data_IF_241988729434
#
_entry.id   IF_241988729434
#
_cell.length_a   1.000
_cell.length_b   1.000
_cell.length_c   1.000
_cell.angle_alpha   90.00
_cell.angle_beta   90.00
_cell.angle_gamma   90.00
#
_symmetry.space_group_name_H-M   'P 1'
#
loop_
_entity.id
_entity.type
_entity.pdbx_description
1 polymer ?
#
# COMPACT_ATOMS: atom_id res chain seq x y z
N UNK A 1 -4.59 -4.67 8.86
CA UNK A 1 -4.93 -3.27 7.76
C UNK A 1 -4.05 -3.60 6.30
N UNK A 2 -2.90 -3.95 6.17
CA UNK A 2 -2.01 -4.63 4.96
C UNK A 2 -2.74 -5.64 4.29
N UNK A 3 -3.57 -6.73 4.87
CA UNK A 3 -4.03 -8.36 4.57
C UNK A 3 -5.54 -7.51 3.70
N UNK A 4 -6.20 -6.46 4.69
CA UNK A 4 -7.88 -5.98 4.28
C UNK A 4 -7.54 -4.85 3.24
N UNK A 5 -6.39 -4.07 2.80
CA UNK A 5 -6.01 -3.39 1.78
C UNK A 5 -6.19 -4.03 0.56
N UNK A 6 -5.07 -5.11 0.52
CA UNK A 6 -4.50 -5.91 -0.69
C UNK A 6 -5.74 -6.65 -1.11
N UNK A 7 -6.66 -6.89 -0.48
CA UNK A 7 -8.36 -7.69 -0.92
C UNK A 7 -8.99 -6.88 -1.64
N UNK A 8 -9.30 -5.71 -1.33
CA UNK A 8 -10.32 -4.60 -2.14
C UNK A 8 -9.56 -3.85 -3.17
N UNK A 9 -8.46 -4.33 -3.95
CA UNK A 9 -7.41 -3.09 -4.90
C UNK A 9 -7.83 -4.09 -5.67
N UNK A 10 -7.78 -5.95 -6.04
CA UNK A 10 -7.83 -6.36 -6.85
C UNK A 10 -9.12 -6.86 -7.32
N UNK A 11 -10.34 -6.05 -6.90
CA UNK A 11 -11.50 -5.75 -7.69
C UNK A 11 -12.50 -4.17 -8.17
N UNK A 12 -11.10 -3.40 -7.56
CA UNK A 12 -11.65 -2.00 -8.18
C UNK A 12 -11.53 -1.67 -9.64
N UNK A 13 -10.44 -2.54 -10.47
CA UNK A 13 -10.13 -2.28 -11.86
C UNK A 13 -10.99 -1.70 -13.07
N UNK A 14 -12.12 -2.75 -12.83
CA UNK A 14 -13.54 -2.41 -13.74
C UNK A 14 -14.34 -1.61 -13.75
N UNK A 15 -14.37 -0.77 -12.53
CA UNK A 15 -15.46 0.25 -11.69
C UNK A 15 -15.46 1.62 -12.99
N UNK A 16 -14.20 1.82 -13.82
CA UNK A 16 -13.53 3.10 -14.41
C UNK A 16 -14.06 3.53 -15.61
N UNK A 17 -15.38 3.45 -15.83
CA UNK A 17 -15.66 3.76 -17.77
C UNK A 17 -16.45 5.23 -17.88
N UNK A 18 -16.30 6.22 -16.92
CA UNK A 18 -16.84 8.09 -17.02
C UNK A 18 -15.70 8.44 -16.01
N UNK A 19 -14.81 9.22 -16.56
CA UNK A 19 -14.66 10.54 -15.96
C UNK A 19 -15.20 11.54 -16.65
N UNK A 20 -15.79 12.52 -16.15
CA UNK A 20 -15.84 14.13 -16.64
C UNK A 20 -14.72 14.73 -16.19
N UNK A 21 -14.09 15.46 -17.63
CA UNK A 21 -13.39 16.44 -17.51
C UNK A 21 -13.35 17.69 -16.87
N UNK A 22 -12.40 18.03 -15.62
CA UNK A 22 -12.16 19.19 -15.23
C UNK A 22 -10.74 19.74 -15.29
N UNK A 23 -10.63 20.24 -16.10
CA UNK A 23 -9.38 21.04 -16.20
C UNK A 23 -9.51 22.37 -15.82
N UNK A 24 -9.19 22.61 -14.72
CA UNK A 24 -9.07 24.37 -14.10
C UNK A 24 -7.71 24.85 -13.48
N UNK A 25 -7.31 25.05 -14.66
CA UNK A 25 -5.72 25.69 -14.28
C UNK A 25 -5.41 26.78 -13.33
N UNK A 26 -3.92 26.46 -12.43
CA UNK A 26 -3.87 27.70 -11.45
C UNK A 26 -2.63 27.81 -11.96
N UNK A 27 -2.22 29.00 -13.01
CA UNK A 27 -0.81 29.87 -12.89
C UNK A 27 -0.34 30.30 -12.44
N UNK A 28 1.33 29.70 -11.88
CA UNK A 28 1.79 31.21 -10.94
C UNK A 28 3.36 30.80 -11.68
N UNK A 29 3.93 31.85 -12.34
CA UNK A 29 4.97 32.16 -12.47
C UNK A 29 6.30 31.95 -11.01
N UNK A 30 7.68 32.06 -11.36
CA UNK A 30 8.94 32.39 -10.82
C UNK A 30 9.30 33.24 -10.35
N UNK A 31 9.90 33.38 -9.51
CA UNK A 31 11.09 34.91 -9.08
C UNK A 31 12.02 33.65 -8.49
N UNK A 32 12.83 34.24 -9.83
CA UNK A 32 14.59 34.26 -9.23
C UNK A 32 15.09 34.48 -8.29
N UNK A 33 16.36 33.77 -7.64
CA UNK A 33 17.15 34.28 -6.76
C UNK A 33 18.15 33.82 -6.26
N UNK A 34 19.64 33.28 -6.81
CA UNK A 34 21.07 33.22 -6.60
C UNK A 34 21.51 32.12 -6.05
N UNK A 35 22.43 31.25 -7.50
CA UNK A 35 23.56 30.51 -6.68
C UNK A 35 24.67 31.32 -5.78
N UNK A 36 25.34 30.58 -4.89
CA UNK A 36 26.67 30.58 -4.50
C UNK A 36 26.84 29.26 -3.81
N UNK A 37 28.51 29.34 -4.05
CA UNK A 37 29.35 28.19 -3.88
C UNK A 37 29.98 27.96 -2.94
N UNK A 38 30.63 26.52 -2.93
CA UNK A 38 31.37 25.95 -2.17
C UNK A 38 32.20 26.08 -0.42
N UNK A 39 32.25 25.39 0.30
CA UNK A 39 33.72 24.73 0.36
C UNK A 39 33.41 23.95 1.80
N UNK A 40 34.13 22.63 1.56
CA UNK A 40 34.17 21.45 2.20
C UNK A 40 33.85 21.80 3.84
N UNK A 41 32.75 20.38 4.93
CA UNK A 41 33.08 20.63 6.18
C UNK A 41 32.71 19.26 6.14
N UNK A 42 34.01 18.50 6.60
CA UNK A 42 34.05 17.07 7.53
C UNK A 42 33.32 17.25 8.79
N UNK A 43 31.69 16.61 7.81
CA UNK A 43 31.30 16.75 9.29
C UNK A 43 31.45 14.94 10.26
N UNK A 44 31.82 14.94 11.49
CA UNK A 44 31.75 14.35 12.36
C UNK A 44 30.44 14.28 13.50
N UNK A 45 29.60 12.95 13.04
CA UNK A 45 28.15 12.87 13.54
C UNK A 45 28.11 12.45 15.24
N UNK A 46 28.01 13.64 15.72
CA UNK A 46 27.61 13.36 17.51
C UNK A 46 26.35 12.92 17.08
N UNK A 47 25.91 12.14 17.76
CA UNK A 47 24.29 11.94 17.84
C UNK A 47 23.81 12.16 19.53
N UNK A 48 23.05 13.34 19.24
CA UNK A 48 22.29 14.15 20.25
C UNK A 48 21.32 12.55 20.91
N UNK A 49 21.67 12.56 22.44
CA UNK A 49 21.44 11.65 23.57
C UNK A 49 19.72 11.74 24.24
N UNK A 50 18.94 12.90 23.70
CA UNK A 50 18.17 13.33 24.17
C UNK A 50 16.58 12.39 24.30
N UNK A 51 16.30 12.57 25.70
CA UNK A 51 15.30 11.13 25.77
C UNK A 51 14.21 11.42 25.22
N UNK A 52 13.87 11.45 23.96
CA UNK A 52 12.44 11.29 23.51
C UNK A 52 11.62 10.34 24.57
N UNK A 53 10.22 11.05 24.89
CA UNK A 53 9.10 10.36 25.39
C UNK A 53 8.26 9.39 24.75
N UNK A 54 8.64 8.28 25.07
CA UNK A 54 7.20 6.95 24.62
C UNK A 54 6.49 7.23 23.47
N UNK A 55 7.18 6.53 22.07
CA UNK A 55 6.29 5.31 21.91
C UNK A 55 7.28 4.24 21.76
N UNK A 56 7.01 2.84 22.26
CA UNK A 56 7.64 1.93 22.11
C UNK A 56 7.88 0.94 20.89
N UNK A 57 7.91 1.65 19.81
CA UNK A 57 7.24 0.91 18.65
C UNK A 57 9.04 0.03 17.61
N UNK A 58 10.14 1.28 18.11
CA UNK A 58 10.85 -0.01 17.35
C UNK A 58 12.30 0.43 18.67
N UNK A 59 13.13 -0.77 18.92
CA UNK A 59 14.23 -0.36 19.65
C UNK A 59 15.37 0.34 18.53
N UNK A 60 14.85 -0.46 17.35
CA UNK A 60 16.31 0.25 16.25
C UNK A 60 16.22 1.52 16.21
N UNK A 61 17.51 2.06 16.16
CA UNK A 61 17.74 3.86 15.38
C UNK A 61 18.43 3.81 14.14
N UNK A 62 18.73 2.70 13.36
CA UNK A 62 19.75 3.08 12.41
C UNK A 62 19.30 1.83 11.19
N UNK A 63 19.35 2.34 10.22
CA UNK A 63 19.02 1.16 9.01
C UNK A 63 20.32 0.50 8.73
N UNK A 64 20.16 -0.44 8.65
CA UNK A 64 20.51 -1.99 8.11
C UNK A 64 20.53 -2.43 6.46
N UNK A 65 21.22 -2.14 5.84
CA UNK A 65 21.33 -3.00 4.53
C UNK A 65 21.29 -3.90 3.82
N UNK A 66 20.70 -4.28 3.38
CA UNK A 66 21.32 -6.28 2.94
C UNK A 66 20.47 -6.08 1.99
N UNK A 67 21.23 -7.65 1.10
CA UNK A 67 20.82 -8.39 0.04
C UNK A 67 20.82 -9.73 0.30
N UNK A 68 19.99 -10.25 0.08
CA UNK A 68 19.51 -11.91 -0.05
C UNK A 68 20.08 -12.54 -1.53
N UNK A 69 21.11 -13.18 -1.03
CA UNK A 69 21.37 -14.13 -2.38
C UNK A 69 20.72 -15.14 -2.37
N UNK A 70 19.88 -15.29 -3.77
CA UNK A 70 18.82 -16.42 -4.26
C UNK A 70 19.04 -17.67 -4.07
N UNK A 71 20.30 -18.42 -3.88
CA UNK A 71 20.74 -19.68 -3.93
C UNK A 71 21.72 -19.92 -2.92
N UNK A 72 21.48 -18.89 -1.45
CA UNK A 72 22.85 -19.71 -0.41
C UNK A 72 21.47 -18.68 0.99
N UNK A 73 22.16 -19.33 1.96
CA UNK A 73 21.65 -18.57 3.41
C UNK A 73 22.02 -17.78 3.88
N UNK A 74 23.09 -17.00 2.71
CA UNK A 74 24.26 -15.94 2.76
C UNK A 74 23.49 -14.47 2.76
N UNK A 75 23.57 -13.74 3.68
CA UNK A 75 22.84 -12.05 3.43
C UNK A 75 24.18 -11.59 3.32
N UNK A 76 24.48 -10.66 3.01
CA UNK A 76 25.25 -9.51 2.65
C UNK A 76 24.59 -8.17 3.40
N UNK A 77 25.21 -7.20 4.32
CA UNK A 77 24.82 -6.52 5.35
C UNK A 77 25.90 -5.48 5.27
N UNK A 78 25.15 -4.10 5.33
CA UNK A 78 26.04 -3.03 5.07
C UNK A 78 25.47 -1.89 6.69
N UNK A 79 25.82 -1.20 7.35
CA UNK A 79 25.60 -0.47 8.48
C UNK A 79 26.00 0.59 7.80
N UNK A 80 26.49 0.99 6.75
CA UNK A 80 26.75 2.60 6.72
C UNK A 80 28.75 2.33 6.92
N UNK A 81 29.15 1.93 7.27
CA UNK A 81 30.51 1.62 7.71
C UNK A 81 31.06 0.10 7.41
N UNK A 82 30.78 -0.85 7.81
CA UNK A 82 31.24 -1.98 7.63
C UNK A 82 30.41 -2.64 7.16
N UNK A 83 30.91 -3.53 6.34
CA UNK A 83 30.34 -4.47 5.19
C UNK A 83 30.25 -5.92 5.81
N UNK A 84 29.37 -6.66 5.85
CA UNK A 84 29.50 -8.28 6.24
C UNK A 84 28.69 -9.41 5.89
N UNK A 85 29.45 -10.69 5.55
CA UNK A 85 28.48 -11.51 5.04
C UNK A 85 27.75 -12.29 6.34
N UNK A 86 26.15 -12.08 6.60
CA UNK A 86 25.36 -13.04 7.78
C UNK A 86 24.86 -14.06 7.52
N UNK A 87 23.93 -14.61 7.59
CA UNK A 87 22.98 -15.31 7.19
C UNK A 87 21.47 -15.16 7.74
N UNK A 88 20.66 -15.85 7.05
CA UNK A 88 18.82 -15.61 7.03
C UNK A 88 18.46 -15.45 8.84
N UNK A 89 19.04 -16.51 9.73
CA UNK A 89 18.90 -16.66 10.99
C UNK A 89 19.61 -14.99 11.74
N UNK A 90 20.54 -14.53 10.84
CA UNK A 90 20.86 -12.93 11.43
C UNK A 90 19.71 -12.20 11.99
N UNK A 91 18.74 -11.68 11.16
CA UNK A 91 17.83 -10.83 10.96
C UNK A 91 16.92 -10.87 12.68
N UNK A 92 16.73 -11.93 13.04
CA UNK A 92 16.00 -12.01 14.14
C UNK A 92 16.98 -11.01 15.57
N UNK A 93 18.34 -11.45 15.91
CA UNK A 93 18.87 -10.88 16.55
C UNK A 93 19.53 -9.61 16.35
N UNK A 94 19.48 -8.68 14.83
CA UNK A 94 19.27 -7.58 14.33
C UNK A 94 18.49 -7.12 14.38
N UNK A 95 16.77 -7.32 14.37
CA UNK A 95 15.90 -6.49 14.29
C UNK A 95 15.58 -5.65 15.57
N UNK A 96 16.34 -5.79 16.44
CA UNK A 96 16.36 -5.45 17.30
C UNK A 96 17.42 -3.70 18.08
N UNK A 97 18.24 -3.43 17.16
CA UNK A 97 19.08 -2.44 16.69
C UNK A 97 18.67 -1.97 15.24
N UNK A 98 18.52 -2.49 14.38
CA UNK A 98 18.21 -1.91 13.01
C UNK A 98 17.10 -2.25 12.45
N UNK A 99 16.71 -1.40 11.00
CA UNK A 99 15.77 -1.32 10.02
C UNK A 99 16.29 -1.47 9.02
N UNK A 100 15.80 -2.92 8.97
CA UNK A 100 16.16 -3.80 6.96
C UNK A 100 15.79 -3.06 6.35
N UNK A 101 16.52 -2.25 5.65
CA UNK A 101 16.47 -1.96 4.16
C UNK A 101 17.08 -2.42 3.31
N UNK A 102 16.23 -2.99 1.66
CA UNK A 102 16.51 -4.42 0.95
C UNK A 102 16.79 -3.61 0.04
N UNK A 103 18.04 -3.87 -0.50
CA UNK A 103 18.99 -3.20 -1.93
C UNK A 103 18.27 -3.65 -3.13
N UNK A 104 18.22 -2.31 -3.87
CA UNK A 104 17.57 -2.70 -5.40
C UNK A 104 18.43 -3.92 -5.83
N UNK A 105 17.59 -4.52 -6.99
CA UNK A 105 18.78 -5.27 -7.58
C UNK A 105 20.17 -5.35 -8.27
N UNK A 106 19.78 -4.09 -8.55
CA UNK A 106 21.56 -3.62 -9.51
C UNK A 106 21.79 -2.08 -9.00
N UNK A 107 21.82 -1.88 -7.28
CA UNK A 107 22.15 -1.10 -6.67
C UNK A 107 23.27 -1.66 -5.92
N UNK A 108 24.14 -0.79 -5.61
CA UNK A 108 25.11 -1.69 -4.44
C UNK A 108 25.13 -1.32 -2.73
N UNK A 109 24.95 -1.94 -2.07
CA UNK A 109 24.71 -1.78 -0.05
C UNK A 109 25.07 0.04 -0.26
N UNK A 110 26.44 0.43 -0.28
CA UNK A 110 26.66 1.73 -0.04
C UNK A 110 26.19 2.77 -1.17
N UNK A 111 25.56 2.49 -2.44
CA UNK A 111 25.04 3.12 -3.46
C UNK A 111 23.13 3.32 -2.89
N UNK A 112 22.64 2.25 -2.04
CA UNK A 112 21.10 2.31 -1.54
C UNK A 112 21.47 3.19 -0.17
N UNK A 113 22.69 2.72 0.60
CA UNK A 113 23.12 3.79 1.91
C UNK A 113 22.88 4.95 1.94
N UNK A 114 23.88 5.79 0.80
CA UNK A 114 23.63 7.21 0.35
C UNK A 114 21.97 7.22 -0.29
N UNK A 115 21.92 6.87 -0.99
CA UNK A 115 20.13 6.86 -1.49
C UNK A 115 19.27 7.12 -0.81
N UNK A 116 19.06 5.81 0.12
CA UNK A 116 18.48 6.38 1.12
C UNK A 116 18.73 7.35 2.22
N UNK A 117 19.57 7.70 2.38
CA UNK A 117 19.91 8.76 3.50
C UNK A 117 19.61 9.92 2.93
N UNK A 118 20.22 10.57 1.21
CA UNK A 118 19.58 11.79 0.65
C UNK A 118 17.81 11.77 0.77
N UNK A 119 17.73 10.11 0.09
CA UNK A 119 15.69 10.56 0.55
C UNK A 119 15.25 10.86 1.87
N UNK A 120 15.45 10.41 2.97
CA UNK A 120 15.12 10.88 4.15
C UNK A 120 15.35 11.98 4.55
N UNK A 121 16.80 12.87 4.23
CA UNK A 121 16.94 14.07 4.52
C UNK A 121 15.87 14.77 3.39
N UNK A 122 16.05 14.89 2.28
CA UNK A 122 15.34 15.79 1.59
C UNK A 122 13.62 15.62 1.79
N UNK A 123 13.11 14.30 2.56
CA UNK A 123 11.57 14.46 2.52
C UNK A 123 11.47 15.00 3.92
N UNK A 124 12.28 14.94 4.62
CA UNK A 124 12.48 15.63 6.42
C UNK A 124 12.13 17.10 6.22
N UNK A 125 13.07 17.78 5.53
CA UNK A 125 13.54 18.88 5.28
C UNK A 125 12.13 19.55 4.40
N UNK A 126 11.75 18.84 3.72
CA UNK A 126 10.42 19.40 2.58
C UNK A 126 9.24 19.25 3.27
N UNK A 127 9.03 17.71 4.58
CA UNK A 127 7.84 18.17 5.19
C UNK A 127 8.22 18.78 6.59
N UNK A 128 8.87 19.64 6.63
CA UNK A 128 9.29 20.17 7.82
C UNK A 128 9.30 19.45 9.17
N UNK A 129 10.08 18.20 9.21
CA UNK A 129 10.37 17.01 10.23
C UNK A 129 9.31 15.80 10.35
N UNK A 130 7.86 16.47 9.31
CA UNK A 130 6.63 15.63 9.79
C UNK A 130 7.00 14.16 9.28
N UNK A 131 8.35 14.01 8.58
CA UNK A 131 8.39 12.74 7.69
C UNK A 131 9.85 12.59 7.87
N UNK A 132 9.97 11.49 8.55
CA UNK A 132 11.66 11.53 8.53
C UNK A 132 11.86 9.63 8.67
N UNK A 133 11.95 9.06 7.68
CA UNK A 133 12.43 7.81 7.71
C UNK A 133 13.47 7.27 8.45
N UNK A 134 14.64 7.83 8.85
CA UNK A 134 15.79 7.45 9.70
C UNK A 134 14.99 6.82 11.40
N UNK A 135 13.45 7.61 11.42
CA UNK A 135 13.41 6.85 12.72
C UNK A 135 12.42 5.79 12.54
N UNK A 136 11.55 6.09 11.49
CA UNK A 136 10.86 4.57 11.29
C UNK A 136 11.35 3.74 10.45
N UNK A 137 12.41 3.75 9.31
CA UNK A 137 13.20 2.86 8.63
C UNK A 137 12.57 2.25 7.45
N UNK A 138 11.45 2.18 6.98
CA UNK A 138 11.33 1.38 5.61
C UNK A 138 10.00 2.81 5.48
N UNK A 139 9.95 2.25 3.83
CA UNK A 139 9.06 3.37 3.27
C UNK A 139 7.79 2.95 3.63
N UNK A 140 6.95 1.63 3.89
CA UNK A 140 6.16 1.31 4.04
C UNK A 140 6.03 1.81 6.10
N UNK A 141 6.92 1.07 6.89
CA UNK A 141 6.93 1.66 8.23
C UNK A 141 6.57 3.35 8.37
N UNK A 142 7.26 4.12 7.80
CA UNK A 142 6.95 5.77 7.19
C UNK A 142 5.60 5.94 7.03
N UNK A 143 5.29 5.47 6.08
CA UNK A 143 3.53 5.78 5.18
C UNK A 143 2.76 5.23 6.53
N UNK A 144 2.82 4.41 7.33
CA UNK A 144 2.00 3.85 8.36
C UNK A 144 1.89 4.80 9.46
N UNK A 145 3.47 5.25 9.65
CA UNK A 145 3.46 6.05 10.68
C UNK A 145 2.72 7.30 10.73
N UNK A 146 3.20 7.87 9.10
CA UNK A 146 2.52 8.74 8.98
C UNK A 146 1.05 9.11 8.57
N UNK A 147 0.66 7.80 8.31
CA UNK A 147 -0.97 7.47 8.61
C UNK A 147 -1.70 8.22 9.45
N UNK A 148 -0.58 7.02 10.63
CA UNK A 148 -1.37 6.81 12.20
C UNK A 148 -1.47 9.01 12.71
N UNK A 149 -0.21 9.25 12.34
CA UNK A 149 0.06 10.80 13.03
C UNK A 149 -1.01 11.78 12.24
N UNK A 150 -1.75 11.79 11.33
CA UNK A 150 -2.96 12.61 10.26
C UNK A 150 -3.94 11.72 9.83
N UNK A 151 -4.22 10.76 10.45
CA UNK A 151 -5.90 9.45 10.38
C UNK A 151 -7.33 9.84 11.48
N UNK A 152 -8.15 10.48 10.58
CA UNK A 152 -9.16 10.34 11.60
C UNK A 152 -9.38 9.25 12.45
N UNK A 153 -8.95 8.12 11.58
CA UNK A 153 -9.86 6.62 12.39
C UNK A 153 -8.95 6.17 13.40
N UNK A 154 -9.04 4.72 14.28
CA UNK A 154 -8.48 4.40 15.11
C UNK A 154 -7.24 4.28 14.84
N UNK A 155 -6.47 4.59 15.76
CA UNK A 155 -4.82 5.13 15.65
C UNK A 155 -4.16 3.14 15.76
N UNK A 156 -4.77 2.69 16.60
CA UNK A 156 -4.52 1.44 16.91
C UNK A 156 -6.03 0.50 16.58
N UNK A 157 -5.38 -0.50 15.54
CA UNK A 157 -6.06 -1.82 15.10
C UNK A 157 -6.26 -2.93 16.47
N UNK A 158 -7.58 -3.40 16.36
CA UNK A 158 -7.54 -4.39 17.03
C UNK A 158 -7.18 -5.73 16.34
N UNK A 159 -6.53 -6.33 17.17
CA UNK A 159 -6.51 -7.86 16.58
C UNK A 159 -7.59 -8.36 16.09
N UNK A 160 -7.25 -8.77 14.92
CA UNK A 160 -8.39 -9.83 14.03
C UNK A 160 -8.72 -11.45 14.54
N UNK A 161 -9.58 -11.65 14.75
CA UNK A 161 -9.97 -13.40 15.38
C UNK A 161 -9.50 -13.81 13.88
N UNK A 162 -8.97 -15.16 14.16
CA UNK A 162 -8.42 -16.40 13.48
C UNK A 162 -9.50 -16.29 12.25
N UNK A 163 -10.97 -16.64 12.26
CA UNK A 163 -11.99 -16.57 11.37
C UNK A 163 -12.35 -15.26 10.39
N UNK A 164 -11.68 -13.99 11.09
CA UNK A 164 -11.70 -12.70 10.49
C UNK A 164 -10.87 -12.68 9.35
N UNK A 165 -9.29 -12.91 9.77
CA UNK A 165 -8.13 -13.35 9.03
C UNK A 165 -8.71 -14.11 8.01
N UNK A 166 -9.33 -15.28 8.02
CA UNK A 166 -9.23 -16.59 6.66
C UNK A 166 -10.28 -15.90 6.10
N UNK A 167 -11.30 -15.43 6.36
CA UNK A 167 -12.51 -14.50 5.28
C UNK A 167 -11.86 -13.41 4.37
N UNK A 168 -10.82 -12.56 4.91
CA UNK A 168 -10.56 -11.39 4.48
C UNK A 168 -9.07 -12.26 3.41
N UNK A 169 -8.29 -13.05 4.11
CA UNK A 169 -7.09 -13.69 3.21
C UNK A 169 -8.23 -14.25 2.12
N UNK A 170 -9.36 -15.12 2.04
CA UNK A 170 -9.95 -16.08 1.47
C UNK A 170 -10.53 -14.96 0.44
N UNK A 171 -10.86 -13.39 0.72
CA UNK A 171 -11.36 -12.57 0.02
C UNK A 171 -10.44 -12.16 -0.83
N UNK A 172 -8.88 -12.10 -0.86
CA UNK A 172 -8.19 -11.55 -1.48
C UNK A 172 -7.79 -11.52 -2.67
N UNK A 173 -8.22 -11.07 -3.72
CA UNK A 173 -7.89 -11.48 -4.82
C UNK A 173 -6.69 -10.35 -5.72
N UNK A 174 -5.93 -10.70 -5.90
CA UNK A 174 -4.59 -9.49 -6.75
C UNK A 174 -5.52 -8.98 -7.94
N UNK A 175 -5.05 -7.95 -8.94
CA UNK A 175 -4.93 -7.02 -9.59
C UNK A 175 -6.02 -8.09 -11.17
N UNK A 176 -6.50 -7.63 -11.84
CA UNK A 176 -7.07 -7.71 -13.02
C UNK A 176 -5.94 -7.43 -14.34
N UNK A 177 -5.32 -9.05 -14.68
CA UNK A 177 -4.29 -8.45 -15.45
C UNK A 177 -4.60 -9.69 -16.77
N UNK A 178 -4.70 -9.13 -18.01
CA UNK A 178 -5.05 -9.99 -19.28
C UNK A 178 -4.43 -9.11 -20.30
N UNK A 179 -4.08 -10.09 -21.30
CA UNK A 179 -3.41 -9.58 -22.67
C UNK A 179 -3.67 -10.78 -23.50
N UNK A 180 -3.72 -9.97 -24.57
CA UNK A 180 -3.90 -11.12 -25.88
C UNK A 180 -2.57 -10.79 -26.89
N UNK A 181 -2.02 -12.27 -27.85
CA UNK A 181 -1.46 -11.25 -28.81
C UNK A 181 -1.55 -10.19 -29.45
N UNK A 182 -0.85 -9.13 -29.85
CA UNK A 182 -0.97 -7.87 -30.45
C UNK A 182 0.38 -7.83 -31.44
N UNK A 183 0.17 -7.72 -32.79
CA UNK A 183 1.41 -6.92 -33.38
C UNK A 183 0.98 -5.97 -34.30
N UNK A 184 2.08 -4.51 -33.96
CA UNK A 184 1.62 -3.31 -34.21
C UNK A 184 1.77 -2.20 -33.43
N UNK A 185 1.78 -0.93 -33.95
CA UNK A 185 1.88 0.32 -32.80
C UNK A 185 0.69 0.58 -31.47
N UNK A 186 1.14 0.68 -30.57
CA UNK A 186 0.43 0.71 -29.61
C UNK A 186 0.60 1.94 -27.91
N UNK A 187 -0.55 2.22 -28.23
CA UNK A 187 -0.49 2.93 -26.64
C UNK A 187 -0.82 2.50 -25.37
N UNK A 188 0.23 3.17 -24.47
CA UNK A 188 -0.07 2.85 -23.43
C UNK A 188 -0.67 4.10 -22.68
N UNK A 189 -1.72 3.89 -21.32
CA UNK A 189 -2.09 5.03 -20.51
C UNK A 189 -2.14 4.26 -19.63
N UNK A 190 -1.71 5.41 -18.21
CA UNK A 190 -1.62 4.77 -16.60
C UNK A 190 -2.38 5.45 -16.01
N UNK A 191 -2.48 5.23 -15.19
CA UNK A 191 -3.63 5.58 -13.96
C UNK A 191 -2.52 6.64 -13.10
N UNK A 192 -2.70 7.73 -12.85
CA UNK A 192 -2.03 8.54 -11.65
C UNK A 192 -2.92 8.20 -10.51
N UNK A 193 -1.71 8.02 -9.20
CA UNK A 193 -1.78 7.51 -7.84
C UNK A 193 -2.95 6.46 -7.80
N UNK A 194 -3.37 5.03 -8.91
CA UNK A 194 -4.36 4.42 -8.78
C UNK A 194 -4.94 4.03 -7.08
N UNK A 195 -4.70 3.37 -6.62
CA UNK A 195 -4.42 3.08 -5.32
C UNK A 195 -5.26 3.99 -4.38
N UNK A 196 -4.27 4.98 -4.40
CA UNK A 196 -5.21 6.21 -3.36
C UNK A 196 -6.18 6.80 -4.05
N UNK A 197 -6.09 6.78 -5.48
CA UNK A 197 -7.73 7.37 -5.81
C UNK A 197 -8.28 6.85 -5.57
N UNK A 198 -8.32 5.65 -5.19
CA UNK A 198 -10.06 4.41 -5.30
C UNK A 198 -9.71 4.37 -3.25
N UNK A 199 -8.68 4.94 -2.63
CA UNK A 199 -8.98 5.39 -0.90
C UNK A 199 -9.79 6.08 -0.85
N UNK A 200 -9.66 7.07 -1.62
CA UNK A 200 -10.19 8.63 -1.82
C UNK A 200 -11.44 8.58 -2.19
N UNK A 201 -12.12 7.49 -3.16
CA UNK A 201 -13.13 7.57 -4.00
C UNK A 201 -14.29 8.16 -3.35
N UNK A 202 -15.30 9.24 -3.58
CA UNK A 202 -16.51 9.11 -3.55
C UNK A 202 -17.07 8.41 -3.06
N UNK A 203 -17.74 8.48 -1.82
CA UNK A 203 -18.48 7.35 -1.73
C UNK A 203 -17.86 5.88 -0.74
N UNK A 204 -16.25 5.85 -0.63
CA UNK A 204 -15.83 4.47 -0.52
C UNK A 204 -15.66 4.74 1.15
N UNK A 205 -16.19 3.62 1.79
CA UNK A 205 -15.69 3.47 2.82
C UNK A 205 -15.25 2.32 3.41
N UNK A 206 -14.60 2.04 4.28
CA UNK A 206 -13.65 1.30 4.61
C UNK A 206 -13.44 0.67 6.31
N UNK A 207 -14.01 -0.76 6.24
CA UNK A 207 -13.83 -0.99 8.21
C UNK A 207 -12.89 -0.68 9.04
N UNK A 208 -13.64 -0.31 9.83
CA UNK A 208 -12.15 0.41 10.62
C UNK A 208 -12.85 -0.53 12.17
N UNK A 209 -13.84 -1.28 12.20
CA UNK A 209 -14.09 -2.27 13.32
C UNK A 209 -14.56 -3.77 13.02
N UNK A 210 -14.38 -4.79 13.30
CA UNK A 210 -14.95 -5.96 12.77
C UNK A 210 -16.19 -6.31 12.85
N UNK A 211 -16.40 -6.90 11.81
CA UNK A 211 -18.33 -7.60 11.67
C UNK A 211 -18.47 -8.41 11.81
N UNK A 212 -19.79 -8.87 10.97
CA UNK A 212 -20.64 -9.72 11.79
C UNK A 212 -20.73 -10.82 11.03
N UNK A 213 -20.69 -12.21 11.12
CA UNK A 213 -21.15 -13.48 10.68
C UNK A 213 -22.60 -13.57 10.56
N UNK A 214 -22.80 -14.30 9.15
CA UNK A 214 -24.10 -14.08 8.95
C UNK A 214 -24.31 -15.87 8.07
N UNK A 215 -25.55 -15.99 8.01
CA UNK A 215 -26.09 -16.94 7.52
C UNK A 215 -27.73 -16.56 6.36
N UNK A 216 -27.45 -16.00 4.87
CA UNK A 216 -28.22 -15.89 4.41
C UNK A 216 -28.69 -17.03 3.79
N UNK A 217 -30.32 -16.92 3.50
CA UNK A 217 -30.99 -17.57 2.53
C UNK A 217 -31.21 -17.33 1.19
N UNK A 218 -30.85 -15.98 1.00
CA UNK A 218 -30.78 -15.58 -0.27
C UNK A 218 -30.06 -14.15 -0.13
N UNK A 219 -29.08 -13.80 -1.88
CA UNK A 219 -28.81 -12.61 -2.14
C UNK A 219 -29.51 -11.49 -1.96
N UNK A 220 -29.49 -10.58 -1.57
CA UNK A 220 -30.36 -8.80 -1.78
C UNK A 220 -29.50 -8.42 -2.62
N UNK A 221 -30.38 -8.09 -4.05
CA UNK A 221 -30.35 -7.18 -5.08
C UNK A 221 -28.92 -5.61 -4.48
N UNK A 222 -29.60 -5.23 -3.44
CA UNK A 222 -28.14 -4.19 -2.54
C UNK A 222 -27.37 -4.76 -1.85
N UNK A 223 -26.39 -5.00 -1.59
CA UNK A 223 -25.51 -6.02 -0.89
C UNK A 223 -25.12 -4.97 0.23
N UNK A 224 -24.87 -4.93 1.24
CA UNK A 224 -23.91 -4.56 2.24
C UNK A 224 -22.71 -4.77 2.35
N UNK A 225 -21.68 -3.90 3.16
CA UNK A 225 -20.54 -4.30 2.63
C UNK A 225 -19.87 -5.01 3.14
N UNK A 226 -19.29 -6.02 2.85
CA UNK A 226 -18.71 -7.32 3.22
C UNK A 226 -18.48 -8.38 2.20
N UNK A 227 -17.91 -9.28 2.63
CA UNK A 227 -17.04 -10.54 2.10
C UNK A 227 -18.61 -11.63 2.08
N UNK A 228 -18.73 -12.46 0.92
CA UNK A 228 -19.97 -13.08 0.90
C UNK A 228 -19.31 -14.77 0.01
N UNK A 229 -19.98 -15.41 0.30
CA UNK A 229 -19.44 -17.15 -0.53
C UNK A 229 -20.75 -17.23 -1.28
N UNK A 230 -20.05 -17.17 -3.19
CA UNK A 230 -20.86 -17.16 -3.59
C UNK A 230 -20.27 -18.00 -4.99
N UNK A 231 -20.81 -19.01 -5.37
CA UNK A 231 -20.67 -19.90 -6.56
C UNK A 231 -21.07 -18.40 -7.89
N UNK A 232 -20.10 -18.30 -9.11
CA UNK A 232 -19.98 -16.96 -10.14
C UNK A 232 -19.59 -18.26 -10.80
N UNK A 233 -20.59 -17.90 -11.83
CA UNK A 233 -21.15 -19.26 -13.20
C UNK A 233 -20.00 -19.00 -13.98
N UNK A 234 -19.30 -20.28 -14.26
CA UNK A 234 -18.08 -20.61 -15.72
C UNK A 234 -16.83 -20.37 -15.14
N UNK A 235 -16.45 -20.25 -13.70
CA UNK A 235 -14.84 -20.35 -13.46
C UNK A 235 -14.36 -20.71 -15.25
N UNK A 236 -13.71 -20.25 -15.53
CA UNK A 236 -13.21 -20.44 -17.35
C UNK A 236 -12.17 -20.62 -17.00
N UNK A 237 -11.15 -21.90 -17.72
CA UNK A 237 -9.82 -21.41 -17.31
C UNK A 237 -9.82 -20.65 -17.91
N UNK A 238 -8.84 -20.31 -17.73
CA UNK A 238 -7.44 -18.87 -18.19
C UNK A 238 -7.08 -18.27 -19.89
N UNK A 239 -7.47 -19.73 -20.20
CA UNK A 239 -7.07 -19.91 -21.35
C UNK A 239 -8.40 -20.35 -22.18
N UNK A 240 -9.79 -20.15 -22.01
CA UNK A 240 -10.74 -20.01 -22.62
C UNK A 240 -11.47 -18.64 -22.42
N UNK A 241 -11.88 -18.06 -24.15
CA UNK A 241 -12.61 -17.13 -24.39
C UNK A 241 -13.58 -16.45 -23.79
N UNK A 242 -14.13 -17.34 -22.86
CA UNK A 242 -15.17 -17.21 -22.14
C UNK A 242 -14.69 -16.21 -20.51
N UNK A 243 -13.22 -16.23 -20.35
CA UNK A 243 -12.60 -15.60 -19.05
C UNK A 243 -12.79 -14.21 -19.60
N UNK A 244 -13.80 -13.37 -18.88
CA UNK A 244 -13.60 -11.77 -19.31
C UNK A 244 -13.08 -11.05 -18.86
N UNK A 245 -12.31 -10.17 -19.63
CA UNK A 245 -11.21 -9.15 -19.40
C UNK A 245 -11.66 -8.15 -18.13
N UNK A 246 -12.87 -8.42 -17.45
CA UNK A 246 -12.74 -7.21 -16.89
C UNK A 246 -13.67 -8.04 -15.29
N UNK A 247 -13.12 -9.24 -14.97
CA UNK A 247 -13.02 -9.94 -13.64
C UNK A 247 -12.71 -11.05 -13.04
N UNK A 248 -12.06 -10.82 -11.88
CA UNK A 248 -11.05 -12.21 -11.75
C UNK A 248 -11.56 -13.45 -10.94
N UNK A 249 -11.82 -13.96 -11.38
CA UNK A 249 -12.31 -15.27 -10.24
C UNK A 249 -11.57 -15.51 -9.37
N UNK A 250 -12.30 -15.98 -8.07
CA UNK A 250 -12.15 -16.30 -6.96
C UNK A 250 -12.38 -17.91 -6.95
N UNK A 251 -11.20 -18.72 -6.94
CA UNK A 251 -11.45 -20.29 -6.93
C UNK A 251 -11.69 -20.60 -5.46
N UNK A 252 -11.79 -19.67 -4.53
CA UNK A 252 -12.45 -20.04 -3.47
C UNK A 252 -13.55 -19.55 -2.75
N UNK A 253 -13.71 -18.84 -3.79
CA UNK A 253 -15.18 -18.57 -3.90
C UNK A 253 -15.99 -17.99 -2.26
N UNK A 254 -14.80 -16.94 -2.43
CA UNK A 254 -15.15 -15.66 -1.33
C UNK A 254 -14.77 -14.23 -2.12
N UNK A 255 -15.88 -13.48 -2.47
CA UNK A 255 -15.96 -11.98 -2.68
C UNK A 255 -16.47 -11.20 -2.04
N UNK A 256 -16.18 -10.19 -2.57
CA UNK A 256 -15.98 -8.97 -1.78
C UNK A 256 -17.22 -8.38 -2.48
N UNK A 257 -18.28 -7.25 -1.52
CA UNK A 257 -19.71 -6.75 -2.14
C UNK A 257 -19.13 -6.54 -3.35
N UNK A 258 -18.02 -6.05 -3.74
CA UNK A 258 -17.77 -4.91 -5.20
C UNK A 258 -17.91 -6.18 -5.97
N UNK A 259 -16.71 -7.41 -5.63
CA UNK A 259 -16.70 -8.02 -6.94
C UNK A 259 -17.93 -8.42 -7.37
N UNK A 260 -18.59 -9.09 -6.40
CA UNK A 260 -20.59 -9.35 -6.57
C UNK A 260 -21.18 -8.53 -7.76
N UNK A 261 -20.89 -7.07 -6.93
CA UNK A 261 -21.55 -6.35 -7.64
C UNK A 261 -21.37 -6.14 -9.55
N UNK A 262 -19.93 -6.42 -9.32
CA UNK A 262 -19.36 -6.19 -11.12
C UNK A 262 -19.96 -7.60 -11.23
N UNK A 263 -19.29 -8.56 -11.12
CA UNK A 263 -20.34 -9.81 -12.05
C UNK A 263 -21.68 -9.38 -11.95
N UNK A 264 -22.51 -9.18 -11.54
CA UNK A 264 -23.69 -8.70 -11.59
C UNK A 264 -23.67 -7.78 -12.77
N UNK A 265 -22.65 -6.87 -12.98
CA UNK A 265 -22.88 -5.52 -14.05
C UNK A 265 -22.28 -6.21 -15.89
N UNK A 266 -21.62 -6.91 -15.57
CA UNK A 266 -20.96 -7.66 -16.65
C UNK A 266 -21.72 -8.60 -16.83
N UNK A 267 -23.25 -9.21 -16.54
CA UNK A 267 -23.81 -10.79 -16.28
C UNK A 267 -23.86 -11.81 -16.06
N UNK A 268 -22.78 -11.73 -15.28
CA UNK A 268 -22.43 -13.44 -14.37
C UNK A 268 -23.41 -13.48 -13.55
N UNK A 269 -23.88 -15.37 -13.76
CA UNK A 269 -24.34 -15.76 -12.70
C UNK A 269 -23.80 -15.87 -11.88
N UNK A 270 -24.70 -15.31 -10.19
CA UNK A 270 -24.37 -15.70 -8.95
C UNK A 270 -25.16 -16.52 -8.08
N UNK A 271 -24.82 -17.58 -7.52
CA UNK A 271 -25.68 -18.16 -6.71
C UNK A 271 -24.50 -18.25 -5.24
N UNK A 272 -25.72 -17.90 -4.09
CA UNK A 272 -25.22 -18.08 -3.02
C UNK A 272 -25.25 -19.94 -2.56
N UNK A 273 -24.06 -19.83 -1.55
CA UNK A 273 -23.45 -20.92 -1.04
C UNK A 273 -24.20 -21.41 0.05
N UNK A 274 -24.72 -22.36 0.10
CA UNK A 274 -26.13 -22.74 1.14
C UNK A 274 -24.55 -23.86 2.25
N UNK A 275 -24.29 -22.78 3.02
CA UNK A 275 -23.28 -23.38 4.28
C UNK A 275 -23.90 -22.22 5.32
N UNK A 276 -23.58 -23.03 6.55
CA UNK A 276 -23.74 -22.58 8.03
C UNK A 276 -23.26 -20.84 8.13
N UNK A 277 -21.96 -20.29 7.70
CA UNK A 277 -21.59 -19.14 7.58
C UNK A 277 -21.19 -18.47 6.12
N UNK A 278 -22.14 -17.98 5.50
CA UNK A 278 -22.18 -17.71 3.75
C UNK A 278 -22.21 -15.98 3.59
N UNK A 279 -21.89 -15.26 5.10
CA UNK A 279 -21.68 -13.70 4.78
C UNK A 279 -20.94 -13.11 5.89
N UNK A 280 -20.10 -12.40 5.90
CA UNK A 280 -18.98 -11.56 6.45
C UNK A 280 -19.35 -9.86 6.26
N UNK A 281 -20.40 -9.42 7.19
CA UNK A 281 -20.85 -8.14 6.61
C UNK A 281 -20.48 -7.33 7.97
N UNK A 282 -20.56 -6.18 6.95
CA UNK A 282 -20.00 -4.84 7.81
C UNK A 282 -21.12 -3.65 8.21
N UNK A 283 -21.31 -3.31 9.09
CA UNK A 283 -22.83 -2.46 9.67
C UNK A 283 -22.13 -0.86 9.50
N UNK A 284 -22.49 0.13 9.08
CA UNK A 284 -22.21 1.40 8.95
C UNK A 284 -21.40 1.98 9.95
N UNK A 285 -21.79 1.46 11.27
CA UNK A 285 -20.79 1.89 12.34
C UNK A 285 -19.37 1.45 12.57
N UNK A 286 -19.29 0.64 11.98
CA UNK A 286 -18.07 -0.35 11.50
C UNK A 286 -17.40 0.23 10.49
N UNK A 287 -18.17 1.22 9.56
CA UNK A 287 -17.24 1.49 7.95
C UNK A 287 -17.39 3.37 8.74
N UNK A 288 -16.01 3.82 8.11
CA UNK A 288 -15.47 4.88 7.99
C UNK A 288 -15.28 5.72 6.64
N UNK A 289 -15.77 6.50 6.08
CA UNK A 289 -15.27 7.46 4.62
C UNK A 289 -13.87 7.37 4.63
N UNK A 290 -13.38 7.18 3.18
CA UNK A 290 -12.36 6.96 2.90
C UNK A 290 -11.33 8.16 2.82
N UNK A 291 -12.39 9.67 2.45
CA UNK A 291 -11.77 10.61 2.67
C UNK A 291 -11.16 10.89 3.52
N UNK A 292 -11.98 10.75 5.05
CA UNK A 292 -12.11 10.99 6.63
C UNK A 292 -11.15 10.25 7.13
N UNK A 293 -10.91 9.00 6.82
CA UNK A 293 -9.70 8.02 6.67
C UNK A 293 -7.84 8.67 6.19
N UNK A 294 -7.77 8.57 4.83
CA UNK A 294 -6.96 8.83 4.14
C UNK A 294 -6.07 10.07 3.46
N UNK A 295 -7.04 11.23 3.13
CA UNK A 295 -7.12 11.61 2.20
C UNK A 295 -5.96 13.16 3.33
N UNK A 296 -5.60 13.41 4.22
CA UNK A 296 -4.55 14.06 4.65
C UNK A 296 -2.77 13.05 4.42
N UNK A 297 -3.36 12.04 4.86
CA UNK A 297 -1.72 11.06 4.55
C UNK A 297 -1.66 11.24 2.61
N UNK A 298 -2.44 11.05 1.86
CA UNK A 298 -2.63 11.13 0.58
C UNK A 298 -1.81 12.79 0.15
N UNK A 299 -2.91 13.30 0.89
CA UNK A 299 -2.65 15.09 0.46
C UNK A 299 -1.25 15.26 0.36
N UNK A 300 -0.54 14.97 1.74
CA UNK A 300 0.45 15.34 1.93
C UNK A 300 2.32 14.97 1.14
N UNK A 301 1.62 13.53 0.81
CA UNK A 301 2.34 12.58 -0.05
C UNK A 301 2.43 13.09 -1.88
N UNK A 302 1.26 12.95 -1.99
CA UNK A 302 1.03 13.85 -3.23
C UNK A 302 1.46 15.00 -4.19
N UNK A 303 1.32 15.85 -2.88
CA UNK A 303 1.99 17.18 -2.34
C UNK A 303 3.57 17.53 -3.27
N UNK A 304 4.57 16.76 -2.08
CA UNK A 304 5.24 16.55 -2.31
C UNK A 304 6.10 15.75 -3.26
N UNK A 305 5.44 14.73 -3.95
CA UNK A 305 5.67 13.78 -5.06
C UNK A 305 5.61 15.11 -6.29
N UNK A 306 5.06 15.75 -6.08
CA UNK A 306 4.59 16.77 -7.57
C UNK A 306 5.68 17.51 -7.34
N UNK A 307 6.14 17.99 -6.44
CA UNK A 307 7.71 18.64 -6.83
C UNK A 307 8.59 18.26 -7.24
N UNK A 308 8.24 16.64 -7.46
CA UNK A 308 9.59 16.16 -7.75
C UNK A 308 11.16 15.90 -7.14
N UNK A 309 12.11 15.60 -8.03
CA UNK A 309 13.19 15.93 -7.44
C UNK A 309 13.31 14.19 -6.25
N UNK A 310 14.70 14.32 -5.02
CA UNK A 310 14.54 13.10 -4.14
C UNK A 310 13.37 12.91 -3.24
N UNK A 311 13.67 14.32 -2.81
CA UNK A 311 12.34 14.09 -1.66
C UNK A 311 10.80 13.74 -2.61
N UNK A 312 10.45 13.89 -3.93
CA UNK A 312 9.79 13.79 -5.01
C UNK A 312 9.40 12.30 -5.09
N UNK A 313 10.57 11.73 -5.30
CA UNK A 313 10.54 10.02 -4.91
C UNK A 313 10.46 9.53 -4.36
N UNK A 314 11.37 9.84 -2.61
CA UNK A 314 10.82 9.27 -1.61
C UNK A 314 9.35 9.29 -1.20
N UNK A 315 8.53 10.26 -1.27
CA UNK A 315 7.20 10.48 -1.26
C UNK A 315 6.48 9.78 -2.00
N UNK A 316 6.48 9.50 -3.79
CA UNK A 316 6.22 8.43 -3.98
C UNK A 316 6.03 6.81 -3.49
N UNK A 317 7.67 6.52 -3.48
CA UNK A 317 7.59 5.05 -2.27
C UNK A 317 7.12 5.46 -1.79
N UNK A 318 6.80 5.89 -0.70
CA UNK A 318 5.99 5.88 1.20
C UNK A 318 4.16 5.93 0.34
N UNK A 319 4.00 6.85 -0.42
CA UNK A 319 2.63 6.91 -0.84
C UNK A 319 1.86 5.55 -1.41
N UNK A 320 3.41 4.88 -1.94
CA UNK A 320 2.64 3.10 -2.44
C UNK A 320 2.52 2.11 -1.92
N UNK A 321 3.18 2.51 -0.07
CA UNK A 321 3.77 1.42 0.84
C UNK A 321 2.51 1.25 2.40
N UNK A 322 1.45 2.24 2.39
CA UNK A 322 0.76 1.91 3.20
C UNK A 322 -0.30 0.91 2.44
#
# INVERSE_FOLDING_TARGET
>A
MSSLLGSIFGTLSSLFGNFPNNSDHLVNEPLAGQIQDRRNITLSYEYDTDPISFTRWYSASRGLFYREQSQSNEVEFFDGITHWIGSKKDFSVLSQKWFFIQVDKYESLEEASKRYLDESISISHKSHGLIDMRKTGTYAATSLRLFQDVTNGPIRSTRLSTEEEFWILKASTGSIIWAEPYEGDAKQYDINEFYPSVLLQKEAQWPIKSGMFETLTFLNKKLAYGIYRVNIEGLPKKSEKQCTQLFHYNQEEFYTHYGIEIARKIGLEIKLINVSLNAYIFSQENLMDGKLLFEDWAKKLVSIKREKGTAGKAAKEILVSL
#
